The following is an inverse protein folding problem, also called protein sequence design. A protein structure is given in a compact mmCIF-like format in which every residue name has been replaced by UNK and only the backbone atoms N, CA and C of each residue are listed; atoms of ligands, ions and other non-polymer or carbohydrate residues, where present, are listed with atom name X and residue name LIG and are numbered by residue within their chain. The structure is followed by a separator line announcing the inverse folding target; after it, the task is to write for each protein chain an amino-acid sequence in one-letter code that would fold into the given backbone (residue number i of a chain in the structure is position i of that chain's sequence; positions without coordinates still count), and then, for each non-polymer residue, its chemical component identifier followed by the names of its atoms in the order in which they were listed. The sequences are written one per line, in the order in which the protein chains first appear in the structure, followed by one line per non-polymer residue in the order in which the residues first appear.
data_IF_596415690553
#
_entry.id   IF_596415690553
#
_cell.length_a   1.000
_cell.length_b   1.000
_cell.length_c   1.000
_cell.angle_alpha   90.00
_cell.angle_beta   90.00
_cell.angle_gamma   90.00
#
_symmetry.space_group_name_H-M   'P 1'
#
loop_
_entity.id
_entity.type
_entity.pdbx_description
1 polymer ?
#
# COMPACT_ATOMS: atom_id res chain seq x y z
N UNK A 1 -26.36 -28.54 9.18
CA UNK A 1 -26.71 -26.85 9.70
C UNK A 1 -25.81 -25.93 9.02
N UNK A 2 -25.57 -25.71 8.34
CA UNK A 2 -24.93 -24.35 7.11
C UNK A 2 -24.29 -23.52 7.69
N UNK A 3 -23.03 -23.57 7.64
CA UNK A 3 -22.26 -22.52 8.55
C UNK A 3 -22.13 -21.54 6.59
N UNK A 4 -22.76 -20.63 6.84
CA UNK A 4 -22.59 -19.89 6.03
C UNK A 4 -20.76 -19.39 5.68
N UNK A 5 -20.29 -19.60 4.55
CA UNK A 5 -19.32 -19.65 4.23
C UNK A 5 -19.38 -17.49 4.06
N UNK A 6 -19.39 -16.64 4.79
CA UNK A 6 -19.06 -15.30 4.12
C UNK A 6 -18.14 -15.16 3.65
N UNK A 7 -17.94 -14.63 2.47
CA UNK A 7 -16.59 -14.23 1.53
C UNK A 7 -15.93 -13.22 1.91
N UNK A 8 -14.66 -13.56 3.02
CA UNK A 8 -13.87 -12.27 3.30
C UNK A 8 -13.48 -11.88 2.18
N UNK A 9 -13.19 -12.15 1.03
CA UNK A 9 -12.50 -11.64 -0.29
C UNK A 9 -13.87 -10.21 -0.66
N UNK A 10 -14.50 -10.21 -0.55
CA UNK A 10 -15.71 -9.08 -1.27
C UNK A 10 -15.76 -8.01 0.45
N UNK A 11 -15.61 -8.14 1.43
CA UNK A 11 -15.68 -7.38 2.87
C UNK A 11 -14.32 -6.52 2.74
N UNK A 12 -13.27 -6.89 2.27
CA UNK A 12 -11.89 -6.59 2.33
C UNK A 12 -11.61 -5.61 1.14
N UNK A 13 -12.42 -5.68 -0.01
CA UNK A 13 -12.41 -4.67 -1.27
C UNK A 13 -12.63 -3.12 -1.20
N UNK A 14 -13.06 -2.84 0.23
CA UNK A 14 -13.93 -1.71 0.51
C UNK A 14 -12.68 -0.82 1.19
N UNK A 15 -12.06 -1.50 1.93
CA UNK A 15 -10.82 -0.77 2.99
C UNK A 15 -9.95 -0.45 2.37
N UNK A 16 -9.81 -0.48 0.64
CA UNK A 16 -8.72 0.08 0.06
C UNK A 16 -8.90 1.57 -0.35
N UNK A 17 -10.00 2.16 -0.78
CA UNK A 17 -10.60 3.24 -1.37
C UNK A 17 -9.95 4.11 -1.07
N UNK A 18 -9.89 4.08 0.77
CA UNK A 18 -9.25 5.55 1.31
C UNK A 18 -7.46 5.59 1.20
N UNK A 19 -6.66 5.02 0.76
CA UNK A 19 -4.97 4.81 0.82
C UNK A 19 -4.48 6.24 0.09
N UNK A 20 -5.50 6.39 -1.32
CA UNK A 20 -5.01 6.98 -2.65
C UNK A 20 -5.37 8.48 -2.31
N UNK A 21 -5.72 9.45 -0.91
CA UNK A 21 -5.78 10.33 -1.43
C UNK A 21 -4.32 11.51 -0.77
N UNK A 22 -3.64 10.55 -0.47
CA UNK A 22 -1.92 10.97 0.70
C UNK A 22 -1.05 11.32 -0.37
N UNK A 23 -0.94 10.77 -1.32
CA UNK A 23 0.31 11.73 -2.23
C UNK A 23 0.31 12.86 -2.84
N UNK A 24 -0.62 13.78 -2.90
CA UNK A 24 -0.51 14.80 -3.34
C UNK A 24 -0.01 15.91 -2.47
N UNK A 25 0.42 15.63 -1.25
CA UNK A 25 1.00 17.15 -0.15
C UNK A 25 2.69 16.80 0.16
N UNK A 26 3.41 16.58 -0.97
CA UNK A 26 5.07 16.84 -0.38
C UNK A 26 5.85 17.71 -1.08
N UNK A 27 5.29 18.17 -1.88
CA UNK A 27 5.46 19.70 -2.47
C UNK A 27 4.94 21.27 -2.10
N UNK A 28 5.05 21.64 -0.88
CA UNK A 28 5.24 23.01 -1.21
C UNK A 28 5.98 23.76 0.46
N UNK A 29 7.12 24.14 0.65
CA UNK A 29 7.74 24.56 1.22
C UNK A 29 7.16 26.21 1.49
N UNK A 30 7.47 26.38 2.80
CA UNK A 30 7.26 28.33 3.03
C UNK A 30 6.44 28.74 3.08
N UNK A 31 5.80 29.16 4.66
CA UNK A 31 6.25 30.17 5.62
C UNK A 31 5.17 30.67 6.45
N UNK A 32 6.21 30.16 7.85
CA UNK A 32 5.99 30.66 8.76
C UNK A 32 4.36 31.67 9.53
N UNK A 33 4.39 31.24 10.55
CA UNK A 33 3.44 31.73 11.77
C UNK A 33 2.54 31.48 12.66
N UNK A 34 2.62 30.85 13.51
CA UNK A 34 1.53 31.05 14.53
C UNK A 34 0.71 29.88 14.92
N UNK A 35 1.88 29.11 16.22
CA UNK A 35 0.49 29.79 17.81
C UNK A 35 -0.17 28.37 17.95
N UNK A 36 0.40 27.42 19.12
CA UNK A 36 -0.54 27.10 20.29
C UNK A 36 -1.75 25.76 20.43
N UNK A 37 -2.11 26.05 19.27
CA UNK A 37 -3.48 25.39 19.11
C UNK A 37 -3.63 23.92 18.62
N UNK A 38 -1.99 23.76 18.19
CA UNK A 38 -1.77 22.10 17.40
C UNK A 38 -1.60 20.84 18.35
N UNK A 39 -0.83 21.42 19.26
CA UNK A 39 -0.87 20.20 20.83
C UNK A 39 -1.60 19.12 21.43
N UNK A 40 -2.92 19.75 20.89
CA UNK A 40 -4.04 19.13 21.84
C UNK A 40 -4.96 17.93 21.08
N UNK A 41 -4.71 18.54 19.71
CA UNK A 41 -5.47 17.76 18.44
C UNK A 41 -4.76 16.61 18.26
N UNK A 42 -3.53 17.15 18.51
CA UNK A 42 -2.38 15.84 17.81
C UNK A 42 -2.55 14.47 19.18
N UNK A 43 -2.44 15.03 20.44
CA UNK A 43 -2.59 14.44 21.33
C UNK A 43 -3.69 13.35 21.79
N UNK A 44 -4.52 13.83 21.51
CA UNK A 44 -6.00 13.21 21.21
C UNK A 44 -6.34 12.26 19.92
N UNK A 45 -6.00 12.67 19.15
CA UNK A 45 -5.60 11.48 17.77
C UNK A 45 -4.71 10.71 18.16
N UNK A 46 -3.70 10.95 18.87
CA UNK A 46 -2.93 9.43 19.10
C UNK A 46 -3.30 8.60 20.38
N UNK A 47 -3.71 9.35 21.06
CA UNK A 47 -4.79 8.21 22.45
C UNK A 47 -5.60 7.35 22.00
N UNK A 48 -6.33 7.68 21.06
CA UNK A 48 -7.46 7.44 20.32
C UNK A 48 -7.31 6.64 19.01
N UNK A 49 -6.15 6.39 18.63
CA UNK A 49 -5.07 5.46 17.93
C UNK A 49 -4.58 4.24 18.47
N UNK A 50 -3.95 4.72 19.58
CA UNK A 50 -3.79 3.67 20.81
C UNK A 50 -4.66 2.98 21.31
N UNK A 51 -5.86 3.36 21.84
CA UNK A 51 -6.84 2.02 22.15
C UNK A 51 -7.54 1.21 21.10
N UNK A 52 -7.86 1.98 19.81
CA UNK A 52 -7.93 1.00 18.76
C UNK A 52 -6.77 0.05 18.37
N UNK A 53 -5.27 0.32 18.33
CA UNK A 53 -4.51 -1.11 18.47
C UNK A 53 -4.69 -1.76 19.02
N UNK A 54 -4.72 -1.60 20.61
CA UNK A 54 -4.99 -2.89 21.64
C UNK A 54 -6.45 -3.65 21.48
N UNK A 55 -7.59 -2.96 20.63
CA UNK A 55 -8.35 -3.50 20.69
C UNK A 55 -8.99 -4.53 19.61
N UNK A 56 -7.65 -3.97 18.43
CA UNK A 56 -7.56 -4.74 17.22
C UNK A 56 -6.83 -6.12 17.24
N UNK A 57 -5.57 -6.17 18.26
CA UNK A 57 -4.48 -6.87 19.29
C UNK A 57 -5.55 -8.24 19.89
N UNK A 58 -6.48 -7.45 20.84
CA UNK A 58 -7.12 -8.45 21.39
C UNK A 58 -8.15 -9.56 20.93
N UNK A 59 -8.95 -8.24 20.01
CA UNK A 59 -9.81 -8.98 18.53
C UNK A 59 -8.63 -10.26 17.69
N UNK A 60 -7.30 -10.27 17.14
CA UNK A 60 -6.97 -10.90 16.66
C UNK A 60 -6.55 -12.27 17.50
N UNK A 61 -5.70 -12.04 18.90
CA UNK A 61 -4.97 -12.76 19.81
C UNK A 61 -6.78 -14.15 20.39
N UNK A 62 -7.77 -13.52 20.20
CA UNK A 62 -9.25 -14.59 20.12
C UNK A 62 -9.32 -15.14 18.85
N UNK A 63 -8.79 -14.71 17.74
CA UNK A 63 -8.97 -15.30 16.34
C UNK A 63 -8.07 -15.37 15.67
N UNK A 64 -6.79 -15.53 16.06
CA UNK A 64 -5.48 -15.71 14.91
C UNK A 64 -5.75 -15.57 13.44
N UNK A 65 -7.06 -15.97 12.55
CA UNK A 65 -7.28 -15.84 10.92
C UNK A 65 -8.06 -14.92 10.90
N UNK A 66 -8.39 -13.60 12.31
CA UNK A 66 -9.37 -12.66 11.88
C UNK A 66 -8.81 -11.71 10.64
N UNK A 67 -8.83 -11.91 9.35
CA UNK A 67 -8.27 -11.15 7.93
C UNK A 67 -8.56 -9.69 8.38
N UNK A 68 -9.80 -9.51 9.00
CA UNK A 68 -10.08 -8.25 9.04
C UNK A 68 -9.68 -6.90 9.99
N UNK A 69 -9.43 -7.41 10.89
CA UNK A 69 -9.11 -7.04 12.71
C UNK A 69 -7.62 -6.91 12.27
N UNK A 70 -6.90 -7.68 11.33
CA UNK A 70 -5.47 -8.13 10.90
C UNK A 70 -5.03 -6.89 9.97
N UNK A 71 -5.95 -6.42 8.63
CA UNK A 71 -6.21 -5.54 7.97
C UNK A 71 -6.37 -3.67 8.39
N UNK A 72 -7.41 -4.01 9.41
CA UNK A 72 -7.31 -2.49 10.28
C UNK A 72 -6.03 -2.76 11.26
N UNK A 73 -5.67 -3.38 11.76
CA UNK A 73 -3.97 -3.12 12.35
C UNK A 73 -3.05 -2.47 12.02
N UNK A 74 -2.96 -3.22 10.38
CA UNK A 74 -1.96 -2.99 9.89
C UNK A 74 -2.38 -1.52 9.44
N UNK A 75 -3.33 -0.87 8.96
CA UNK A 75 -3.56 0.22 8.95
C UNK A 75 -3.31 1.61 9.81
N UNK A 76 -3.66 0.41 10.78
CA UNK A 76 -3.38 1.69 11.98
C UNK A 76 -1.89 1.84 12.51
N UNK A 77 -1.18 0.75 12.33
CA UNK A 77 0.06 0.91 11.93
C UNK A 77 1.05 1.74 11.42
N UNK A 78 0.07 1.72 10.02
CA UNK A 78 0.86 2.32 8.47
C UNK A 78 0.07 3.88 8.74
N UNK A 79 -0.86 4.45 9.44
CA UNK A 79 -1.41 5.60 9.58
C UNK A 79 -0.17 6.33 11.13
N UNK A 80 0.13 5.76 11.90
CA UNK A 80 1.27 5.57 12.79
C UNK A 80 2.29 5.36 12.37
N UNK A 81 2.49 5.54 10.99
CA UNK A 81 4.00 5.34 10.86
C UNK A 81 5.42 4.39 11.08
N UNK A 82 4.72 3.32 12.05
CA UNK A 82 5.23 2.21 12.19
C UNK A 82 4.93 1.01 11.47
N UNK A 83 6.11 1.14 10.11
CA UNK A 83 6.12 0.47 9.31
C UNK A 83 6.66 -1.15 9.26
N UNK A 84 7.03 -1.28 10.85
CA UNK A 84 7.95 -2.35 11.29
C UNK A 84 6.58 -3.49 11.45
N UNK A 85 5.67 -2.86 12.32
CA UNK A 85 4.72 -4.05 12.58
C UNK A 85 3.40 -3.81 11.46
N UNK A 86 3.12 -2.58 10.69
CA UNK A 86 2.55 -2.70 9.27
C UNK A 86 2.84 -3.99 8.60
N UNK A 87 4.47 -3.73 8.30
CA UNK A 87 4.81 -4.77 7.22
C UNK A 87 4.37 -6.37 8.06
N UNK A 88 4.82 -6.27 8.92
CA UNK A 88 4.45 -7.60 9.74
C UNK A 88 2.78 -8.57 9.62
N UNK A 89 1.95 -7.24 9.65
CA UNK A 89 0.64 -7.58 9.84
C UNK A 89 0.75 -7.92 8.29
N UNK A 90 0.82 -7.38 7.49
CA UNK A 90 0.97 -7.42 5.97
C UNK A 90 1.04 -9.07 5.88
N UNK A 91 2.17 -9.42 6.18
CA UNK A 91 2.35 -10.74 5.76
C UNK A 91 1.85 -11.72 6.36
N UNK A 92 1.45 -11.50 7.68
CA UNK A 92 0.77 -12.55 8.36
C UNK A 92 -0.94 -12.43 7.41
N UNK A 93 -1.61 -11.42 6.82
CA UNK A 93 -2.42 -11.20 5.90
C UNK A 93 -1.99 -12.45 4.53
N UNK A 94 -1.11 -12.10 4.29
CA UNK A 94 -0.44 -12.98 2.87
C UNK A 94 -0.26 -14.33 3.17
N UNK A 95 0.19 -14.84 4.81
CA UNK A 95 0.33 -16.24 4.36
C UNK A 95 -1.06 -16.90 4.91
N UNK A 96 -2.38 -16.17 5.17
CA UNK A 96 -3.51 -16.53 5.64
C UNK A 96 -4.33 -16.52 4.37
N UNK A 97 -3.52 -15.76 3.22
CA UNK A 97 -4.52 -15.64 2.01
C UNK A 97 -3.21 -15.19 0.72
N UNK A 98 -3.14 -16.30 0.20
CA UNK A 98 -1.60 -15.95 -0.71
C UNK A 98 -1.90 -15.53 -2.01
N UNK A 99 -3.33 -15.64 -2.47
CA UNK A 99 -4.13 -15.42 -3.69
C UNK A 99 -4.63 -13.87 -3.47
N UNK A 100 -4.38 -13.09 -2.23
CA UNK A 100 -5.30 -11.67 -2.19
C UNK A 100 -4.07 -10.55 -2.68
N UNK A 101 -4.46 -10.39 -3.65
CA UNK A 101 -3.31 -9.15 -4.24
C UNK A 101 -3.32 -7.85 -3.15
N UNK A 102 -4.26 -7.39 -2.84
CA UNK A 102 -4.15 -6.20 -2.58
C UNK A 102 -3.27 -6.22 -1.24
N UNK A 103 -2.66 -7.50 -0.22
CA UNK A 103 -1.69 -7.68 1.34
C UNK A 103 -0.58 -7.32 0.54
N UNK A 104 -0.12 -7.47 -0.94
CA UNK A 104 1.37 -7.51 -1.45
C UNK A 104 1.35 -5.92 -1.81
N UNK A 105 0.42 -5.38 -2.37
CA UNK A 105 0.85 -3.89 -3.02
C UNK A 105 0.76 -3.34 -1.16
N UNK A 106 0.11 -3.75 -0.10
CA UNK A 106 -0.21 -3.25 1.25
C UNK A 106 1.24 -3.01 1.88
N UNK A 107 2.03 -4.43 1.38
CA UNK A 107 3.36 -4.46 2.01
C UNK A 107 4.64 -3.81 0.97
N UNK A 108 3.92 -3.91 0.13
CA UNK A 108 5.08 -3.05 -0.83
C UNK A 108 5.21 -1.63 -0.67
N UNK A 109 3.42 -1.15 -0.25
CA UNK A 109 3.84 0.32 0.15
C UNK A 109 4.57 1.05 1.73
N UNK A 110 4.56 -0.46 2.69
CA UNK A 110 4.88 -0.21 3.74
C UNK A 110 6.53 -0.14 3.68
N UNK A 111 7.42 -1.27 2.88
CA UNK A 111 8.19 -1.24 2.61
C UNK A 111 8.69 -0.39 2.19
N UNK A 112 8.14 0.34 0.68
CA UNK A 112 8.58 1.52 0.13
C UNK A 112 8.99 2.64 1.47
N UNK A 113 7.74 3.04 2.14
CA UNK A 113 7.51 4.16 3.15
C UNK A 113 8.80 4.14 4.45
N UNK A 114 9.31 2.78 4.71
CA UNK A 114 10.03 2.07 5.71
C UNK A 114 11.98 2.46 4.59
N UNK A 115 11.65 2.90 3.26
CA UNK A 115 13.04 2.90 2.30
C UNK A 115 13.61 1.88 1.97
N UNK A 116 13.14 0.26 2.64
CA UNK A 116 13.13 -0.99 2.39
C UNK A 116 12.55 -0.79 0.60
N UNK A 117 13.78 -0.66 -0.35
CA UNK A 117 13.28 -0.64 -1.82
C UNK A 117 13.61 -1.89 -2.19
N UNK A 118 14.54 -2.50 -1.93
CA UNK A 118 14.29 -4.07 -1.98
C UNK A 118 13.14 -4.65 -1.62
N UNK A 119 12.71 -4.89 -0.93
CA UNK A 119 11.77 -5.86 -0.21
C UNK A 119 10.50 -4.84 -0.86
N UNK A 120 10.32 -3.66 -1.07
CA UNK A 120 9.29 -2.84 -1.92
C UNK A 120 8.85 -3.64 -2.97
N UNK A 121 9.98 -3.63 -3.78
CA UNK A 121 10.54 -4.29 -5.48
C UNK A 121 9.91 -6.27 -5.14
N UNK A 122 9.94 -6.55 -4.25
CA UNK A 122 9.68 -7.70 -3.99
C UNK A 122 8.19 -8.19 -4.20
N UNK A 123 7.68 -7.24 -3.38
CA UNK A 123 6.26 -7.15 -2.90
C UNK A 123 5.42 -6.51 -4.10
N UNK A 124 5.91 -5.53 -5.18
CA UNK A 124 5.03 -5.20 -5.97
C UNK A 124 4.70 -6.22 -7.19
N UNK A 125 5.93 -6.92 -6.90
CA UNK A 125 6.65 -7.95 -8.33
C UNK A 125 5.26 -9.21 -7.97
N UNK A 126 4.95 -9.67 -6.70
CA UNK A 126 4.27 -10.65 -5.75
C UNK A 126 3.16 -9.90 -6.41
N UNK A 127 2.73 -8.84 -6.29
CA UNK A 127 1.85 -7.85 -6.38
C UNK A 127 0.63 -8.44 -7.46
N UNK A 128 1.48 -7.81 -8.69
CA UNK A 128 1.63 -7.91 -9.99
C UNK A 128 1.14 -9.39 -11.02
N UNK A 129 2.09 -10.38 -10.20
CA UNK A 129 1.70 -11.97 -10.48
C UNK A 129 0.16 -12.25 -9.84
N UNK A 130 -0.05 -11.94 -8.66
CA UNK A 130 -0.80 -12.29 -7.94
C UNK A 130 -2.51 -11.78 -8.47
N UNK A 131 -2.38 -10.74 -9.40
CA UNK A 131 -3.58 -9.85 -9.96
C UNK A 131 -3.83 -11.05 -10.65
N UNK A 132 -5.59 -11.38 -10.64
CA UNK A 132 -6.02 -12.04 -11.59
C UNK A 132 -6.64 -11.39 -12.59
N UNK A 133 -6.69 -11.72 -14.16
CA UNK A 133 -7.30 -11.08 -15.35
C UNK A 133 -8.62 -10.23 -15.16
N UNK A 134 -9.49 -11.07 -14.58
CA UNK A 134 -10.98 -10.15 -14.36
C UNK A 134 -11.17 -9.49 -12.86
N UNK A 135 -9.67 -9.07 -12.37
CA UNK A 135 -9.73 -8.10 -11.80
C UNK A 135 -8.70 -6.83 -11.89
N UNK A 136 -7.87 -6.93 -13.17
CA UNK A 136 -7.16 -6.22 -13.61
C UNK A 136 -7.90 -4.57 -13.68
N UNK A 137 -9.12 -4.64 -14.08
CA UNK A 137 -9.62 -2.92 -14.14
C UNK A 137 -10.08 -2.24 -13.12
N UNK A 138 -10.42 -3.01 -11.85
CA UNK A 138 -10.18 -2.21 -10.62
C UNK A 138 -8.79 -2.07 -9.86
N UNK A 139 -7.80 -2.68 -10.22
CA UNK A 139 -6.25 -2.59 -9.90
C UNK A 139 -5.94 -1.85 -10.49
N UNK A 140 -6.36 -1.14 -12.04
CA UNK A 140 -5.18 -0.23 -13.30
C UNK A 140 -4.69 0.52 -12.25
N UNK A 141 -4.69 1.40 -11.59
CA UNK A 141 -4.09 2.28 -10.95
C UNK A 141 -3.31 1.62 -10.20
N UNK A 142 -3.16 0.93 -9.34
CA UNK A 142 -2.36 0.37 -8.21
C UNK A 142 -1.77 -0.66 -9.16
N UNK A 143 -2.11 -1.12 -10.53
CA UNK A 143 -1.17 -2.00 -11.55
C UNK A 143 0.25 -0.73 -12.07
N UNK A 144 -0.68 0.01 -12.57
CA UNK A 144 -0.11 1.04 -13.23
C UNK A 144 0.89 1.91 -12.13
N UNK A 145 0.99 1.76 -10.69
CA UNK A 145 1.76 2.53 -9.82
C UNK A 145 3.15 1.77 -9.49
N UNK A 146 2.54 0.21 -9.11
CA UNK A 146 3.59 -0.74 -9.40
C UNK A 146 4.46 -1.16 -10.16
N UNK A 147 4.00 -1.07 -11.52
CA UNK A 147 4.89 -0.51 -12.64
C UNK A 147 5.89 0.50 -12.68
N UNK A 148 5.15 1.15 -12.46
CA UNK A 148 5.86 2.50 -12.69
C UNK A 148 7.19 2.57 -11.20
N UNK A 149 6.54 2.09 -10.36
CA UNK A 149 7.93 1.61 -9.25
C UNK A 149 9.29 1.12 -9.54
N UNK A 150 8.59 0.14 -10.16
CA UNK A 150 9.24 -1.13 -10.69
C UNK A 150 10.39 -0.59 -11.56
N UNK A 151 10.16 0.43 -12.55
CA UNK A 151 10.96 0.87 -13.79
C UNK A 151 11.81 1.71 -12.95
N UNK A 152 11.53 2.98 -12.19
CA UNK A 152 11.78 3.74 -11.15
C UNK A 152 13.29 3.25 -10.50
N UNK A 153 12.99 1.68 -9.77
CA UNK A 153 14.24 1.19 -8.88
C UNK A 153 15.00 0.52 -9.84
N UNK A 154 14.56 0.44 -11.54
CA UNK A 154 15.63 -0.46 -12.21
C UNK A 154 16.42 0.91 -13.69
N UNK A 155 15.91 2.08 -13.05
CA UNK A 155 16.67 2.91 -14.38
C UNK A 155 18.00 3.18 -14.83
N UNK A 156 18.74 2.52 -13.51
CA UNK A 156 20.05 2.78 -13.22
C UNK A 156 20.41 1.21 -13.43
N UNK A 157 20.33 0.22 -13.30
CA UNK A 157 20.75 -1.15 -12.91
C UNK A 157 20.57 -2.34 -14.06
N UNK A 158 18.66 -1.80 -14.78
CA UNK A 158 18.55 -2.53 -15.88
C UNK A 158 17.50 -1.42 -16.68
N UNK A 159 18.52 -0.94 -17.81
CA UNK A 159 17.47 -0.21 -18.32
C UNK A 159 16.30 -0.80 -19.44
N UNK A 160 16.54 -1.67 -19.83
CA UNK A 160 15.76 -2.67 -20.62
C UNK A 160 14.64 -3.18 -19.67
N UNK A 161 14.56 -3.85 -18.51
CA UNK A 161 13.60 -3.99 -17.50
C UNK A 161 12.55 -2.69 -17.45
N UNK A 162 13.70 -1.51 -17.52
CA UNK A 162 13.00 -0.44 -16.82
C UNK A 162 11.96 -0.48 -17.53
N UNK A 163 12.30 0.01 -19.38
CA UNK A 163 11.70 0.64 -20.19
C UNK A 163 10.48 -0.63 -20.60
N UNK A 164 10.34 -1.87 -20.02
CA UNK A 164 9.12 -2.93 -19.56
C UNK A 164 8.38 -2.03 -19.31
N UNK A 165 8.60 -2.03 -17.93
CA UNK A 165 7.74 -1.60 -16.92
C UNK A 165 7.68 -0.38 -17.22
N UNK A 166 7.58 0.65 -17.68
CA UNK A 166 7.53 1.64 -17.93
C UNK A 166 6.26 1.96 -18.83
N UNK A 167 6.45 0.90 -20.13
CA UNK A 167 5.74 0.86 -20.67
C UNK A 167 4.34 0.30 -20.38
N UNK A 168 4.60 -0.88 -19.51
CA UNK A 168 2.92 -1.33 -18.75
C UNK A 168 2.40 -0.03 -17.87
N UNK A 169 3.27 0.63 -17.30
CA UNK A 169 2.61 1.58 -16.36
C UNK A 169 1.91 2.44 -17.16
N UNK A 170 2.41 2.58 -18.48
CA UNK A 170 1.90 3.56 -19.38
C UNK A 170 0.84 2.94 -19.94
N UNK A 171 0.33 1.76 -20.01
CA UNK A 171 -0.86 1.27 -20.74
C UNK A 171 -2.19 1.02 -19.48
N UNK A 172 -1.14 1.14 -18.04
CA UNK A 172 -2.71 1.35 -17.28
C UNK A 172 -2.95 2.26 -16.93
N UNK A 173 -2.15 3.28 -17.02
CA UNK A 173 -2.71 4.89 -16.85
C UNK A 173 -1.76 5.79 -17.86
N UNK A 174 -1.96 5.89 -18.65
CA UNK A 174 -1.34 7.11 -20.06
C UNK A 174 -0.90 8.41 -19.17
N UNK A 175 -2.04 8.71 -19.06
CA UNK A 175 -2.20 10.04 -18.15
C UNK A 175 -1.02 10.49 -16.91
N UNK A 176 -0.38 9.22 -16.32
CA UNK A 176 0.63 9.47 -15.54
C UNK A 176 1.88 10.06 -15.91
N UNK A 177 1.70 11.75 -15.27
CA UNK A 177 3.10 12.48 -15.58
C UNK A 177 4.30 12.34 -15.52
N UNK A 178 4.48 11.58 -14.29
CA UNK A 178 5.89 10.81 -13.89
C UNK A 178 6.46 9.94 -14.45
N UNK A 179 5.35 8.51 -15.21
CA UNK A 179 5.80 7.90 -16.01
C UNK A 179 6.31 7.97 -17.38
N UNK A 180 5.07 8.88 -17.94
CA UNK A 180 5.40 10.02 -19.18
C UNK A 180 6.83 10.46 -19.22
N UNK A 181 7.55 11.24 -18.23
CA UNK A 181 9.25 11.65 -17.96
C UNK A 181 9.91 10.26 -18.13
N UNK A 182 9.48 9.55 -16.84
CA UNK A 182 10.41 8.56 -16.94
C UNK A 182 10.69 8.04 -18.32
N UNK A 183 9.58 7.58 -18.99
CA UNK A 183 9.44 7.16 -20.22
C UNK A 183 10.42 7.61 -21.54
N UNK A 184 10.19 8.74 -21.02
CA UNK A 184 11.40 10.26 -22.10
C UNK A 184 12.09 9.86 -21.82
N UNK A 185 13.25 9.77 -20.36
CA UNK A 185 14.28 9.68 -20.10
C UNK A 185 15.22 8.48 -19.94
N UNK A 186 14.19 7.27 -20.29
CA UNK A 186 14.69 5.57 -20.16
C UNK A 186 14.97 5.85 -22.13
N UNK A 187 14.43 6.76 -22.80
CA UNK A 187 14.31 6.57 -24.67
C UNK A 187 15.13 7.56 -25.19
N UNK A 188 15.97 8.30 -24.23
CA UNK A 188 16.79 9.14 -24.74
C UNK A 188 17.99 8.76 -24.35
#
# INVERSE_FOLDING_TARGET
MNMNKMNSKNLLLGLMLTGGAFFAQAQNTQTDTASAANTTTAAVQQTQAGSGIDDLKKKIEANPKDVESMAKLATAYQDASDWTNAIDTWKKISAILPDWAPSYYSQAYAYQSAKDDANAKIAYEKYIATVKPAEVEQNKKNLAYAYFYLAFTEQQSNKDKAKEHIAKSLQYDPSNQDALKLSKALNS
#
